data_IF_737673878158
#
_entry.id   IF_737673878158
#
_cell.length_a   1.000
_cell.length_b   1.000
_cell.length_c   1.000
_cell.angle_alpha   90.00
_cell.angle_beta   90.00
_cell.angle_gamma   90.00
#
_symmetry.space_group_name_H-M   'P 1'
#
loop_
_entity.id
_entity.type
_entity.pdbx_description
1 polymer ?
#
# COMPACT_ATOMS: atom_id res chain seq x y z
N UNK A 1 -15.23 -42.96 17.45
CA UNK A 1 -16.07 -42.08 17.10
C UNK A 1 -15.20 -40.88 17.50
N UNK A 2 -14.23 -40.55 16.96
CA UNK A 2 -13.84 -39.35 17.41
C UNK A 2 -14.24 -37.96 17.79
N UNK A 3 -14.56 -37.21 18.65
CA UNK A 3 -15.12 -36.21 18.56
C UNK A 3 -14.54 -34.85 17.97
N UNK A 4 -15.85 -34.55 16.97
CA UNK A 4 -14.84 -32.83 16.18
C UNK A 4 -15.37 -31.62 17.26
N UNK A 5 -13.88 -31.32 17.40
CA UNK A 5 -13.51 -29.87 18.73
C UNK A 5 -13.50 -29.21 17.74
N UNK A 6 -14.80 -28.12 17.77
CA UNK A 6 -15.03 -26.76 17.02
C UNK A 6 -14.41 -25.84 18.24
N UNK A 7 -13.36 -25.66 17.47
CA UNK A 7 -12.64 -24.26 17.73
C UNK A 7 -13.35 -22.69 17.61
N UNK A 8 -14.11 -22.60 18.98
CA UNK A 8 -14.43 -21.45 18.68
C UNK A 8 -13.60 -20.13 18.34
N UNK A 9 -14.12 -19.92 17.49
CA UNK A 9 -13.65 -18.27 17.09
C UNK A 9 -14.20 -17.40 18.10
N UNK A 10 -12.89 -16.56 19.17
CA UNK A 10 -13.43 -15.64 19.97
C UNK A 10 -12.75 -14.00 18.96
N UNK A 11 -13.51 -13.80 18.88
CA UNK A 11 -13.43 -12.34 18.19
C UNK A 11 -13.05 -10.92 19.45
N UNK A 12 -12.12 -9.76 18.36
CA UNK A 12 -12.09 -8.59 19.36
C UNK A 12 -12.72 -7.38 18.46
N UNK A 13 -13.55 -6.52 18.46
CA UNK A 13 -13.83 -5.15 18.14
C UNK A 13 -12.58 -4.24 18.33
N UNK A 14 -12.30 -3.84 17.13
CA UNK A 14 -10.90 -2.57 16.90
C UNK A 14 -11.44 -1.35 16.31
N UNK A 15 -11.90 -0.58 17.38
CA UNK A 15 -11.70 1.18 16.21
C UNK A 15 -10.59 0.87 15.11
N UNK A 16 -10.78 2.12 14.19
CA UNK A 16 -9.52 2.23 13.39
C UNK A 16 -8.55 2.73 13.64
N UNK A 17 -8.60 3.93 14.20
CA UNK A 17 -7.02 3.92 15.16
C UNK A 17 -6.66 3.05 15.75
N UNK A 18 -6.83 2.03 16.54
CA UNK A 18 -6.38 0.82 16.98
C UNK A 18 -5.88 -0.43 15.86
N UNK A 19 -6.89 -0.44 14.78
CA UNK A 19 -5.96 -1.32 13.62
C UNK A 19 -4.91 -0.82 13.19
N UNK A 20 -4.95 0.73 12.48
CA UNK A 20 -3.77 1.17 12.31
C UNK A 20 -3.17 1.47 13.46
N UNK A 21 -2.93 1.17 15.23
CA UNK A 21 -2.13 0.94 15.66
C UNK A 21 -1.46 -0.30 16.25
N UNK A 22 -1.81 -1.54 15.76
CA UNK A 22 -1.83 -2.75 15.69
C UNK A 22 -1.06 -3.25 14.60
N UNK A 23 -1.42 -2.64 13.33
CA UNK A 23 -0.52 -2.81 12.10
C UNK A 23 1.07 -2.19 12.40
N UNK A 24 0.59 -0.79 12.38
CA UNK A 24 2.25 0.01 12.76
C UNK A 24 3.18 -0.57 13.48
N UNK A 25 2.80 -1.03 15.05
CA UNK A 25 3.75 -1.68 15.87
C UNK A 25 3.91 -2.67 15.13
N UNK A 26 3.31 -3.83 14.52
CA UNK A 26 3.77 -4.83 14.03
C UNK A 26 5.04 -4.66 12.83
N UNK A 27 4.85 -3.80 11.67
CA UNK A 27 5.25 -4.13 11.26
C UNK A 27 6.65 -3.14 11.39
N UNK A 28 7.07 -1.88 12.39
CA UNK A 28 8.09 -1.00 12.57
C UNK A 28 8.79 -2.40 13.79
N UNK A 29 8.37 -3.08 14.82
CA UNK A 29 8.90 -4.41 15.43
C UNK A 29 9.81 -5.41 14.61
N UNK A 30 9.17 -5.22 13.35
CA UNK A 30 9.81 -6.67 12.50
C UNK A 30 10.80 -5.70 11.33
N UNK A 31 11.31 -4.74 11.68
CA UNK A 31 12.24 -4.02 10.73
C UNK A 31 11.54 -3.18 9.46
N UNK A 32 10.58 -2.27 9.66
CA UNK A 32 9.89 -1.50 8.40
C UNK A 32 10.63 -0.36 9.17
N UNK A 33 10.68 0.54 8.36
CA UNK A 33 11.27 2.07 8.81
C UNK A 33 9.72 2.90 9.05
N UNK A 34 9.62 3.78 9.99
CA UNK A 34 8.82 4.27 10.78
C UNK A 34 7.72 5.00 9.33
N UNK A 35 8.54 5.36 7.66
CA UNK A 35 7.59 5.85 6.86
C UNK A 35 7.34 4.47 6.09
N UNK A 36 7.68 3.46 6.24
CA UNK A 36 7.16 2.51 5.82
C UNK A 36 6.15 1.86 6.44
N UNK A 37 6.37 1.49 7.43
CA UNK A 37 5.03 1.27 8.68
C UNK A 37 4.06 2.22 8.09
N UNK A 38 4.16 3.08 8.53
CA UNK A 38 3.18 4.27 8.60
C UNK A 38 1.73 4.07 6.86
N UNK A 39 2.82 3.76 5.89
CA UNK A 39 1.95 3.84 5.09
C UNK A 39 1.87 2.78 4.61
N UNK A 40 1.91 1.23 5.03
CA UNK A 40 1.44 -0.04 5.03
C UNK A 40 0.22 0.14 6.17
N UNK A 41 0.45 0.20 7.41
CA UNK A 41 -0.69 0.68 8.11
C UNK A 41 -1.81 1.65 7.96
N UNK A 42 -1.85 2.91 7.06
CA UNK A 42 -2.81 3.16 6.76
C UNK A 42 -3.33 2.40 5.53
N UNK A 43 -3.01 1.81 4.48
CA UNK A 43 -3.64 0.81 3.70
C UNK A 43 -4.56 -0.09 4.06
N UNK A 44 -3.98 -0.99 5.22
CA UNK A 44 -4.62 -1.92 5.90
C UNK A 44 -5.73 -1.58 6.65
N UNK A 45 -5.48 -0.48 7.37
CA UNK A 45 -6.67 -0.20 8.05
C UNK A 45 -7.77 0.76 7.03
N UNK A 46 -7.26 1.32 5.70
CA UNK A 46 -8.36 2.23 5.29
C UNK A 46 -9.21 0.51 4.57
N UNK A 47 -8.05 -0.71 4.57
CA UNK A 47 -8.75 -1.89 3.72
C UNK A 47 -10.11 -2.57 5.09
N UNK A 48 -9.73 -2.23 6.23
CA UNK A 48 -10.80 -2.51 7.12
C UNK A 48 -12.12 -1.70 7.33
N UNK A 49 -12.24 -0.68 6.89
CA UNK A 49 -12.67 0.69 6.59
C UNK A 49 -13.57 0.01 6.01
N UNK A 50 -12.91 -0.19 4.75
CA UNK A 50 -14.60 -0.48 3.94
C UNK A 50 -14.80 -1.81 3.75
N UNK A 51 -14.04 -2.64 4.83
CA UNK A 51 -15.01 -4.70 5.04
C UNK A 51 -13.68 -4.90 3.59
N UNK A 52 -12.97 -4.62 3.36
CA UNK A 52 -11.96 -5.53 2.29
C UNK A 52 -10.84 -6.32 2.74
N UNK A 53 -11.62 -7.30 3.41
CA UNK A 53 -10.64 -8.26 5.09
C UNK A 53 -9.08 -8.58 4.05
N UNK A 54 -9.71 -9.39 2.82
CA UNK A 54 -8.41 -9.56 1.86
C UNK A 54 -7.33 -8.45 1.82
N UNK A 55 -7.80 -7.28 1.64
CA UNK A 55 -6.53 -5.93 1.97
C UNK A 55 -6.18 -5.61 3.39
N UNK A 56 -7.10 -5.99 4.09
CA UNK A 56 -6.72 -5.28 5.72
C UNK A 56 -6.19 -5.74 6.46
N UNK A 57 -6.24 -5.83 7.63
CA UNK A 57 -4.90 -6.44 8.62
C UNK A 57 -4.44 -8.07 8.21
N UNK A 58 -4.77 -8.54 7.73
CA UNK A 58 -4.77 -9.88 7.55
C UNK A 58 -3.66 -9.60 6.75
N UNK A 59 -3.32 -8.75 5.54
CA UNK A 59 -1.85 -8.42 4.81
C UNK A 59 -0.66 -8.09 5.29
N UNK A 60 -0.87 -7.83 6.61
CA UNK A 60 0.90 -7.37 7.23
C UNK A 60 1.02 -8.80 7.67
N UNK A 61 0.61 -9.92 7.72
CA UNK A 61 1.30 -11.19 7.90
C UNK A 61 1.97 -11.24 6.48
N UNK A 62 1.52 -11.22 5.43
CA UNK A 62 2.24 -11.14 4.04
C UNK A 62 3.87 -10.23 4.36
N UNK A 63 2.88 -8.88 4.44
CA UNK A 63 4.23 -8.01 4.62
C UNK A 63 5.45 -8.14 5.29
N UNK A 64 5.23 -8.77 6.59
CA UNK A 64 6.35 -9.05 7.35
C UNK A 64 7.05 -10.48 6.77
N UNK A 65 6.49 -10.96 6.28
CA UNK A 65 6.94 -12.66 5.66
C UNK A 65 7.64 -12.59 4.08
N UNK A 66 7.23 -11.46 3.48
CA UNK A 66 7.56 -10.66 2.51
C UNK A 66 9.03 -10.19 2.26
N UNK A 67 9.39 -9.36 4.24
CA UNK A 67 10.78 -8.64 4.24
C UNK A 67 11.83 -9.67 4.68
N UNK A 68 11.49 -10.71 5.60
CA UNK A 68 11.87 -11.77 6.20
C UNK A 68 12.35 -12.41 4.63
N UNK A 69 11.73 -12.71 3.65
CA UNK A 69 11.78 -13.63 2.37
C UNK A 69 12.90 -12.58 1.76
N UNK A 70 13.50 -11.33 1.90
CA UNK A 70 14.35 -10.44 0.85
C UNK A 70 13.78 -10.09 0.01
N UNK A 71 12.09 -10.04 -0.43
CA UNK A 71 11.50 -10.20 -1.21
C UNK A 71 10.92 -8.63 -1.47
N UNK A 72 11.27 -7.70 -0.53
CA UNK A 72 10.16 -6.37 -0.25
C UNK A 72 12.12 -5.37 0.55
N UNK A 73 12.30 -4.18 0.69
CA UNK A 73 12.98 -3.71 1.16
C UNK A 73 11.99 -2.32 2.38
N UNK A 74 12.47 -2.41 3.09
CA UNK A 74 11.70 -1.86 4.04
C UNK A 74 12.26 0.34 4.51
N UNK A 75 13.00 0.19 3.92
CA UNK A 75 13.48 1.45 4.46
C UNK A 75 13.94 2.14 2.82
N UNK A 76 13.67 1.41 1.64
CA UNK A 76 13.99 2.19 0.56
C UNK A 76 13.49 3.51 0.23
N UNK A 77 14.26 4.43 -0.50
CA UNK A 77 13.49 5.64 -0.94
C UNK A 77 13.11 6.06 -2.02
N UNK A 78 12.13 6.51 -2.93
CA UNK A 78 11.73 6.49 -3.82
C UNK A 78 13.10 7.65 -4.78
N UNK A 79 13.14 6.95 -6.12
CA UNK A 79 13.97 8.40 -6.86
C UNK A 79 12.72 8.24 -8.12
N UNK A 80 12.66 9.81 -8.65
CA UNK A 80 12.06 10.15 -9.45
C UNK A 80 12.49 10.60 -10.63
N UNK A 81 12.52 10.57 -11.98
CA UNK A 81 12.36 10.68 -12.79
C UNK A 81 11.22 11.26 -13.68
N UNK A 82 12.05 12.54 -13.75
CA UNK A 82 10.75 13.38 -14.88
C UNK A 82 11.07 13.61 -16.23
N UNK A 83 10.64 12.35 -16.81
CA UNK A 83 10.83 12.23 -17.90
C UNK A 83 10.05 12.77 -19.18
N UNK A 84 9.42 13.55 -19.10
CA UNK A 84 8.49 14.42 -20.10
C UNK A 84 7.03 15.38 -19.00
N UNK A 85 6.37 16.39 -19.72
CA UNK A 85 5.74 17.08 -19.27
C UNK A 85 4.54 16.23 -18.19
N UNK A 86 4.18 15.34 -19.15
CA UNK A 86 2.73 14.55 -18.78
C UNK A 86 2.93 13.09 -17.94
N UNK A 87 4.42 12.99 -18.02
CA UNK A 87 4.53 11.73 -17.24
C UNK A 87 5.50 11.50 -15.88
N UNK A 88 5.52 11.40 -14.98
CA UNK A 88 6.24 11.12 -14.10
C UNK A 88 6.55 9.70 -13.91
N UNK A 89 7.65 9.56 -13.70
CA UNK A 89 8.14 7.93 -13.27
C UNK A 89 8.75 8.24 -12.12
N UNK A 90 9.18 7.02 -11.17
CA UNK A 90 9.33 6.69 -10.00
C UNK A 90 9.93 5.42 -9.68
N UNK A 91 11.21 5.18 -9.36
CA UNK A 91 11.57 3.64 -8.94
C UNK A 91 11.81 3.61 -7.43
N UNK A 92 11.02 2.62 -7.08
CA UNK A 92 11.13 2.20 -5.80
C UNK A 92 11.71 1.22 -5.03
N UNK A 93 12.92 0.78 -5.61
CA UNK A 93 14.24 0.75 -5.02
C UNK A 93 13.85 -0.72 -4.32
N UNK A 94 12.79 -2.16 -5.11
CA UNK A 94 12.32 -3.12 -4.25
C UNK A 94 11.19 -3.08 -3.10
N UNK A 95 11.27 -1.54 -2.66
CA UNK A 95 9.77 -1.35 -1.10
C UNK A 95 8.62 -1.56 -1.81
N UNK A 96 7.68 -1.42 -0.97
CA UNK A 96 5.99 -1.41 -1.13
C UNK A 96 5.92 -0.41 -2.24
N UNK A 97 4.72 0.03 -3.19
CA UNK A 97 4.49 1.13 -3.97
C UNK A 97 3.75 2.06 -3.47
N UNK A 98 3.46 1.67 -1.98
CA UNK A 98 2.69 2.80 -1.37
C UNK A 98 3.72 4.11 -0.72
N UNK A 99 4.69 3.90 -0.53
CA UNK A 99 5.75 5.00 0.02
C UNK A 99 6.37 5.82 -1.53
N UNK A 100 6.30 5.11 -2.61
CA UNK A 100 6.48 5.55 -3.62
C UNK A 100 5.42 6.42 -4.57
N UNK A 101 4.33 6.18 -4.21
CA UNK A 101 3.05 6.31 -4.64
C UNK A 101 2.69 7.42 -3.76
N UNK A 102 2.67 7.77 -2.13
CA UNK A 102 2.42 8.65 -1.34
C UNK A 102 3.21 10.08 -1.77
N UNK A 103 4.36 9.65 -1.79
CA UNK A 103 5.34 11.00 -2.18
C UNK A 103 5.70 11.47 -3.63
N UNK A 104 5.45 10.75 -4.34
CA UNK A 104 4.72 11.34 -6.12
C UNK A 104 3.54 11.94 -6.34
N UNK A 105 2.73 11.44 -5.44
CA UNK A 105 1.24 11.87 -5.61
C UNK A 105 1.00 13.65 -5.60
N UNK A 106 1.86 14.88 -4.80
CA UNK A 106 1.72 15.89 -4.79
C UNK A 106 1.97 16.33 -6.16
N UNK A 107 3.54 15.94 -7.12
CA UNK A 107 4.02 16.02 -8.41
C UNK A 107 3.03 15.58 -9.62
N UNK A 108 2.49 14.70 -9.36
CA UNK A 108 1.65 14.24 -10.12
C UNK A 108 0.13 14.72 -10.36
N UNK A 109 0.05 15.07 -9.07
CA UNK A 109 -1.24 15.87 -9.56
C UNK A 109 -1.44 16.99 -10.52
N UNK A 110 -0.21 18.06 -9.65
CA UNK A 110 0.63 19.26 -10.58
C UNK A 110 0.75 18.82 -12.00
N UNK A 111 1.13 17.90 -12.28
CA UNK A 111 1.24 17.44 -14.36
C UNK A 111 -0.31 17.10 -14.41
N UNK A 112 -1.07 16.89 -13.89
CA UNK A 112 -2.14 16.20 -14.42
C UNK A 112 -2.70 17.84 -14.87
N UNK A 113 -2.98 18.67 -14.00
CA UNK A 113 -3.33 20.24 -13.75
C UNK A 113 -3.17 20.96 -14.74
N UNK A 114 -1.92 20.69 -15.36
CA UNK A 114 -0.72 21.14 -16.10
C UNK A 114 -1.54 20.72 -17.39
N UNK A 115 -1.16 19.48 -17.75
CA UNK A 115 -1.42 18.64 -19.41
C UNK A 115 -2.81 18.45 -19.89
N UNK A 116 -3.84 18.44 -18.41
CA UNK A 116 -4.98 18.01 -18.36
C UNK A 116 -5.03 16.32 -18.55
N UNK A 117 -4.00 15.73 -18.73
CA UNK A 117 -3.68 14.30 -18.25
C UNK A 117 -2.31 13.82 -18.49
N UNK A 118 -2.21 12.78 -17.49
CA UNK A 118 -0.83 12.59 -17.06
C UNK A 118 -0.88 10.85 -16.65
N UNK A 119 0.65 10.34 -16.90
CA UNK A 119 1.00 9.13 -16.10
C UNK A 119 1.88 9.13 -15.29
N UNK A 120 1.76 8.16 -13.76
CA UNK A 120 2.35 8.00 -13.37
C UNK A 120 3.14 6.49 -13.50
N UNK A 121 4.66 6.54 -13.35
CA UNK A 121 4.88 4.65 -13.49
C UNK A 121 5.68 4.14 -12.36
N UNK A 122 5.20 3.77 -11.30
CA UNK A 122 6.25 3.59 -10.39
C UNK A 122 6.77 2.18 -10.49
N UNK A 123 8.16 1.48 -10.76
CA UNK A 123 8.65 0.48 -11.51
C UNK A 123 9.15 -0.01 -10.27
N UNK A 124 10.04 -1.49 -10.21
CA UNK A 124 10.81 -2.01 -8.62
C UNK A 124 9.89 -1.86 -7.84
N UNK A 125 8.68 -1.91 -7.61
CA UNK A 125 7.72 -2.22 -6.78
C UNK A 125 7.40 -3.56 -6.54
N UNK A 126 7.22 -3.71 -5.19
CA UNK A 126 5.80 -4.85 -4.88
C UNK A 126 4.96 -4.43 -4.26
N UNK A 127 3.27 -4.46 -5.23
CA UNK A 127 1.88 -4.11 -4.98
C UNK A 127 1.34 -5.07 -4.37
N UNK A 128 0.16 -4.84 -3.46
CA UNK A 128 -0.16 -5.29 -2.50
C UNK A 128 -1.76 -5.17 -2.06
N UNK A 129 -1.91 -3.86 -2.36
CA UNK A 129 -3.14 -2.86 -1.79
C UNK A 129 -4.01 -2.72 -2.62
N UNK A 130 -5.40 -2.66 -2.41
CA UNK A 130 -6.38 -2.15 -3.15
C UNK A 130 -6.28 -1.67 -4.00
N UNK A 131 -6.35 -1.29 -5.59
CA UNK A 131 -6.54 -0.46 -6.76
C UNK A 131 -7.30 0.58 -6.22
N UNK A 132 -8.51 0.52 -5.62
CA UNK A 132 -9.50 1.31 -5.19
C UNK A 132 -8.70 2.50 -4.29
N UNK A 133 -7.78 2.33 -3.43
CA UNK A 133 -7.10 2.89 -2.70
C UNK A 133 -6.00 3.73 -3.12
N UNK A 134 -5.43 3.24 -3.94
CA UNK A 134 -4.39 3.65 -5.51
C UNK A 134 -5.25 5.30 -6.31
N UNK A 135 -6.57 4.85 -6.58
CA UNK A 135 -7.44 6.33 -6.81
C UNK A 135 -8.11 7.08 -5.59
N UNK A 136 -8.61 6.76 -4.84
CA UNK A 136 -9.51 7.80 -3.59
C UNK A 136 -8.59 9.03 -3.72
N UNK A 137 -7.14 9.26 -3.54
CA UNK A 137 -6.68 10.22 -3.25
C UNK A 137 -6.72 11.20 -4.55
N UNK A 138 -6.90 10.82 -5.74
CA UNK A 138 -7.50 11.46 -6.76
C UNK A 138 -8.64 11.77 -7.05
N UNK A 139 -9.42 10.70 -6.73
CA UNK A 139 -10.81 11.55 -6.84
C UNK A 139 -11.71 12.52 -5.52
N UNK A 140 -10.88 12.27 -5.00
CA UNK A 140 -10.81 13.92 -3.74
C UNK A 140 -10.27 14.71 -4.18
N UNK A 141 -9.44 14.72 -5.31
CA UNK A 141 -9.00 16.10 -6.11
C UNK A 141 -9.63 16.37 -6.89
N UNK A 142 -11.07 15.57 -7.54
CA UNK A 142 -11.97 15.83 -8.31
C UNK A 142 -11.41 15.50 -9.62
N UNK A 143 -10.66 14.52 -9.57
CA UNK A 143 -9.88 13.80 -11.28
C UNK A 143 -10.48 12.64 -11.23
N UNK A 144 -10.25 12.00 -12.88
CA UNK A 144 -10.59 10.57 -13.06
C UNK A 144 -9.01 10.45 -12.79
N UNK A 145 -9.30 9.00 -12.57
CA UNK A 145 -8.23 8.04 -12.28
C UNK A 145 -8.28 6.98 -13.01
N UNK A 146 -7.33 6.22 -13.53
CA UNK A 146 -7.20 4.48 -13.90
C UNK A 146 -6.08 4.10 -13.77
N UNK A 147 -6.07 3.00 -12.49
CA UNK A 147 -5.12 2.36 -11.86
C UNK A 147 -4.89 0.94 -12.36
N UNK A 148 -3.84 0.25 -12.97
CA UNK A 148 -2.98 -1.45 -13.39
C UNK A 148 -1.94 -1.63 -12.68
N UNK A 149 -2.01 -2.56 -11.95
CA UNK A 149 -1.00 -3.26 -11.69
C UNK A 149 -0.37 -4.53 -11.76
N UNK A 150 0.89 -4.89 -12.07
CA UNK A 150 1.28 -6.36 -12.39
C UNK A 150 0.85 -7.47 -11.53
N UNK A 151 0.20 -8.60 -11.79
CA UNK A 151 0.28 -9.97 -10.61
C UNK A 151 1.02 -10.78 -11.03
N UNK A 152 1.61 -11.51 -10.34
CA UNK A 152 3.12 -12.77 -10.31
C UNK A 152 2.09 -13.61 -11.38
N UNK A 153 2.89 -14.17 -12.34
CA UNK A 153 2.03 -15.56 -12.95
C UNK A 153 2.30 -16.51 -11.69
N UNK A 154 0.94 -16.93 -12.34
CA UNK A 154 1.21 -18.31 -11.40
C UNK A 154 1.90 -19.80 -11.92
#
# INVERSE_FOLDING_TARGET
>A
MLKEETTMTNTVNLTLPEAYQLAYRALHSNGFSARHADAVAKNVAAGERDGCHSHGLYRVLGCVRSLHASKVMADAEPTFTDSAPAILRVDAHGAFSLVAYQAALPAFIAKVRHCGIAALAINHCVHFSALWADIEPLIEQGLVALACTQAMPG
#
